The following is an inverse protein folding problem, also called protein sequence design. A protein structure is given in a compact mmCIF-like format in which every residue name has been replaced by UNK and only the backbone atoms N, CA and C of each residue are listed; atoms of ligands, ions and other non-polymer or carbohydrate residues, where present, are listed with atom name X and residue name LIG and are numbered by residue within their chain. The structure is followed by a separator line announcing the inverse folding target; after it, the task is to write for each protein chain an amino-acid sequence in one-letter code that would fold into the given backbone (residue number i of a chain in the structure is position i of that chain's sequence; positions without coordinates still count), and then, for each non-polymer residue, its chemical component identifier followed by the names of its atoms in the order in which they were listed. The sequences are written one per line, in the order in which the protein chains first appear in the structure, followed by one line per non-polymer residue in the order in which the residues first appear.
data_IF_433349736026
#
_entry.id   IF_433349736026
#
_cell.length_a   1.000
_cell.length_b   1.000
_cell.length_c   1.000
_cell.angle_alpha   90.00
_cell.angle_beta   90.00
_cell.angle_gamma   90.00
#
_symmetry.space_group_name_H-M   'P 1'
#
loop_
_entity.id
_entity.type
_entity.pdbx_description
1 polymer ?
#
# COMPACT_ATOMS: atom_id res chain seq x y z
N UNK A 1 2.70 26.40 18.83
CA UNK A 1 1.95 25.19 19.24
C UNK A 1 2.80 24.68 19.74
N UNK A 2 2.85 24.64 21.22
CA UNK A 2 3.08 23.15 22.29
C UNK A 2 2.43 22.18 22.41
N UNK A 3 3.52 21.21 21.99
CA UNK A 3 2.99 19.77 22.22
C UNK A 3 2.87 19.55 23.71
N UNK A 4 1.69 19.34 23.79
CA UNK A 4 1.26 19.12 25.58
C UNK A 4 2.14 17.41 25.92
N UNK A 5 2.99 17.49 26.79
CA UNK A 5 3.77 16.14 26.73
C UNK A 5 2.54 16.01 28.43
N UNK A 6 2.44 14.84 27.89
CA UNK A 6 1.61 13.89 29.35
C UNK A 6 2.96 13.07 29.67
N UNK A 7 3.32 13.38 30.74
CA UNK A 7 3.72 12.78 31.90
C UNK A 7 3.95 11.16 31.57
N UNK A 8 4.15 10.05 31.68
CA UNK A 8 3.76 8.93 31.72
C UNK A 8 4.67 7.89 32.47
N UNK A 9 4.07 6.90 33.17
CA UNK A 9 5.12 5.82 33.31
C UNK A 9 4.89 4.67 32.11
N UNK A 10 5.88 4.05 31.52
CA UNK A 10 6.04 3.19 30.57
C UNK A 10 4.99 2.42 30.42
N UNK A 11 4.47 1.88 31.89
CA UNK A 11 3.14 1.46 31.78
C UNK A 11 1.80 1.79 31.70
N UNK A 12 1.88 3.09 32.08
CA UNK A 12 0.58 4.16 31.60
C UNK A 12 0.51 4.67 30.60
N UNK A 13 1.70 5.01 29.86
CA UNK A 13 1.76 5.13 28.30
C UNK A 13 1.24 3.47 27.36
N UNK A 14 1.90 2.74 27.77
CA UNK A 14 1.57 1.36 27.14
C UNK A 14 -0.35 1.06 26.76
N UNK A 15 -1.04 1.80 28.40
CA UNK A 15 -2.38 1.59 28.28
C UNK A 15 -2.53 2.90 27.28
N UNK A 16 -2.46 3.90 27.46
CA UNK A 16 -2.58 5.11 26.72
C UNK A 16 -3.01 4.86 25.20
N UNK A 17 -1.53 4.44 25.21
CA UNK A 17 -1.32 4.21 23.41
C UNK A 17 -2.17 3.03 22.61
N UNK A 18 -2.59 1.96 23.63
CA UNK A 18 -3.00 0.60 22.90
C UNK A 18 -1.76 0.03 23.03
N UNK A 19 -0.52 -0.18 23.36
CA UNK A 19 0.75 -0.75 23.27
C UNK A 19 1.29 -1.66 24.38
N UNK A 20 2.22 -2.23 24.05
CA UNK A 20 3.21 -3.25 25.12
C UNK A 20 4.39 -1.70 25.85
N UNK A 21 4.72 -1.97 26.75
CA UNK A 21 5.17 -1.09 27.54
C UNK A 21 7.22 -1.24 26.99
N UNK A 22 7.51 -2.32 26.26
CA UNK A 22 8.24 -2.32 25.51
C UNK A 22 8.42 -1.84 24.13
N UNK A 23 7.59 -1.51 23.77
CA UNK A 23 7.30 -0.80 22.75
C UNK A 23 7.58 0.67 22.80
N UNK A 24 6.28 0.90 24.05
CA UNK A 24 6.61 2.65 24.11
C UNK A 24 8.15 2.54 24.35
N UNK A 25 8.96 1.83 25.05
CA UNK A 25 10.07 1.92 25.40
C UNK A 25 11.31 2.22 24.16
N UNK A 26 10.97 1.60 23.13
CA UNK A 26 12.00 1.58 21.69
C UNK A 26 11.07 2.89 20.77
N UNK A 27 10.14 3.36 20.92
CA UNK A 27 9.28 4.41 20.16
C UNK A 27 10.15 5.62 21.02
N UNK A 28 9.66 5.39 22.38
CA UNK A 28 10.85 6.76 23.02
C UNK A 28 12.37 6.86 22.31
N UNK A 29 13.01 5.60 22.24
CA UNK A 29 14.57 6.04 22.07
C UNK A 29 14.27 6.66 20.55
N UNK A 30 13.75 5.96 19.49
CA UNK A 30 13.94 5.86 18.34
C UNK A 30 13.18 7.86 17.75
N UNK A 31 11.92 7.98 18.69
CA UNK A 31 11.55 9.79 18.97
C UNK A 31 12.45 10.78 19.31
N UNK A 32 13.41 10.28 20.13
CA UNK A 32 14.25 10.94 21.81
C UNK A 32 13.15 11.61 22.32
N UNK A 33 12.09 10.97 22.57
CA UNK A 33 11.04 11.89 23.75
C UNK A 33 11.75 11.91 24.71
N UNK A 34 11.35 12.97 26.15
CA UNK A 34 11.86 13.32 27.25
C UNK A 34 11.82 12.39 28.13
N UNK A 35 12.76 12.13 28.59
CA UNK A 35 12.85 11.57 30.02
C UNK A 35 13.02 11.70 31.19
N UNK A 36 12.08 11.09 32.48
CA UNK A 36 12.80 11.65 33.70
C UNK A 36 12.61 10.67 34.89
N UNK A 37 12.97 11.19 36.03
CA UNK A 37 13.20 10.09 36.94
C UNK A 37 11.52 10.51 37.66
N UNK A 38 11.22 9.79 38.17
CA UNK A 38 9.94 10.07 39.23
C UNK A 38 10.30 10.39 41.00
N UNK A 39 9.86 10.76 41.48
CA UNK A 39 9.95 10.83 42.83
C UNK A 39 9.75 9.45 43.91
N UNK A 40 8.92 8.83 42.80
CA UNK A 40 8.71 6.94 43.11
C UNK A 40 9.63 6.00 42.69
N UNK A 41 10.95 6.60 41.97
CA UNK A 41 11.99 6.35 41.21
C UNK A 41 11.54 5.51 40.07
N UNK A 42 10.74 5.48 39.35
CA UNK A 42 9.87 4.95 38.18
C UNK A 42 10.57 6.46 37.36
N UNK A 43 10.81 5.21 35.89
CA UNK A 43 10.96 6.37 34.35
C UNK A 43 9.68 7.14 34.30
N UNK A 44 9.48 8.05 33.95
CA UNK A 44 8.23 8.72 33.32
C UNK A 44 9.23 9.22 32.11
N UNK A 45 8.14 9.08 30.85
CA UNK A 45 8.33 9.58 29.37
C UNK A 45 7.18 10.61 28.91
N UNK A 46 7.75 11.88 28.41
CA UNK A 46 6.97 12.60 28.22
C UNK A 46 6.42 12.15 26.70
N UNK A 47 4.60 12.41 26.47
CA UNK A 47 4.50 11.38 25.40
C UNK A 47 3.72 12.63 24.78
N UNK A 48 3.42 13.50 23.92
CA UNK A 48 3.05 14.36 22.96
C UNK A 48 1.72 13.85 22.90
N UNK A 49 0.35 14.61 23.28
CA UNK A 49 -0.95 14.09 23.67
C UNK A 49 -1.33 14.32 22.17
N UNK A 50 -0.99 14.73 20.95
CA UNK A 50 -1.65 14.69 19.66
C UNK A 50 -0.95 12.53 19.30
N UNK A 51 -0.53 12.50 19.70
CA UNK A 51 -0.56 10.74 19.59
C UNK A 51 -1.27 9.73 20.45
N UNK A 52 -1.54 10.29 21.60
CA UNK A 52 -2.90 9.69 22.46
C UNK A 52 -4.05 9.55 22.13
N UNK A 53 -4.56 8.24 21.51
CA UNK A 53 -5.79 7.47 21.05
C UNK A 53 -6.51 8.62 21.91
N UNK A 54 -7.55 9.09 21.95
CA UNK A 54 -9.35 9.49 22.78
C UNK A 54 -9.71 8.50 23.30
N UNK A 55 -10.01 7.22 22.38
CA UNK A 55 -10.31 6.09 22.19
C UNK A 55 -8.93 5.11 22.84
N UNK A 56 -9.34 4.77 24.44
CA UNK A 56 -8.82 3.75 24.68
C UNK A 56 -8.44 2.23 23.59
N UNK A 57 -7.22 1.85 22.69
CA UNK A 57 -7.19 0.79 21.70
C UNK A 57 -6.91 -0.51 22.72
N UNK A 58 -7.77 -1.77 22.53
CA UNK A 58 -7.57 -3.20 23.10
C UNK A 58 -5.89 -2.98 22.59
N UNK A 59 -4.96 -3.76 23.54
CA UNK A 59 -3.89 -3.87 23.45
C UNK A 59 -3.64 -4.86 21.73
N UNK A 60 -3.36 -4.12 20.90
CA UNK A 60 -2.90 -4.26 19.73
C UNK A 60 -1.53 -4.98 19.87
N UNK A 61 -1.51 -6.07 19.57
CA UNK A 61 -0.27 -7.17 19.41
C UNK A 61 0.88 -6.29 18.64
N UNK A 62 1.41 -5.71 18.54
CA UNK A 62 2.71 -5.19 17.87
C UNK A 62 2.80 -6.21 17.01
N UNK A 63 2.67 -6.95 15.72
CA UNK A 63 3.28 -7.56 14.79
C UNK A 63 4.15 -7.22 14.36
N UNK A 64 5.64 -7.02 14.38
CA UNK A 64 6.71 -6.55 13.70
C UNK A 64 6.69 -7.43 13.06
N UNK A 65 6.80 -7.51 11.96
CA UNK A 65 6.81 -9.17 10.87
C UNK A 65 8.22 -9.42 11.34
N UNK A 66 8.57 -11.17 11.40
CA UNK A 66 9.66 -11.48 11.41
C UNK A 66 10.68 -11.35 10.12
N UNK A 67 11.88 -11.02 10.32
CA UNK A 67 13.03 -11.62 8.66
C UNK A 67 12.10 -12.28 8.06
N UNK A 68 11.70 -13.52 8.48
CA UNK A 68 10.93 -15.02 7.45
C UNK A 68 9.60 -14.13 6.79
N UNK A 69 8.70 -13.47 7.59
CA UNK A 69 7.28 -13.17 7.10
C UNK A 69 7.71 -11.45 5.80
N UNK A 70 8.73 -11.05 6.69
CA UNK A 70 9.80 -9.89 5.09
C UNK A 70 10.12 -10.63 3.86
N UNK A 71 10.42 -11.68 4.07
CA UNK A 71 11.01 -12.58 2.88
C UNK A 71 9.90 -12.87 2.10
N UNK A 72 8.63 -13.53 2.56
CA UNK A 72 8.00 -13.98 2.39
C UNK A 72 6.98 -12.89 1.60
N UNK A 73 6.54 -11.75 2.22
CA UNK A 73 6.17 -10.81 1.66
C UNK A 73 6.83 -9.76 0.60
N UNK A 74 8.21 -10.05 0.15
CA UNK A 74 9.26 -9.73 -0.46
C UNK A 74 8.45 -10.80 -1.84
N UNK A 75 8.74 -11.89 -1.35
CA UNK A 75 8.22 -12.78 -2.77
C UNK A 75 7.15 -13.04 -3.31
N UNK A 76 6.04 -12.69 -2.56
CA UNK A 76 4.71 -12.71 -3.02
C UNK A 76 4.31 -11.07 -3.71
N UNK A 77 5.07 -10.22 -3.26
CA UNK A 77 5.05 -8.78 -4.17
C UNK A 77 5.46 -8.90 -5.13
N UNK A 78 6.91 -9.57 -5.64
CA UNK A 78 7.71 -10.31 -6.88
C UNK A 78 6.53 -10.77 -7.79
N UNK A 79 6.14 -11.71 -7.21
CA UNK A 79 5.25 -12.80 -7.91
C UNK A 79 3.77 -11.70 -8.33
N UNK A 80 3.15 -11.15 -7.51
CA UNK A 80 1.95 -10.24 -7.69
C UNK A 80 2.65 -9.00 -8.92
N UNK A 81 3.51 -8.39 -8.80
CA UNK A 81 4.06 -7.66 -9.81
C UNK A 81 4.52 -8.50 -11.21
N UNK A 82 4.87 -9.53 -11.28
CA UNK A 82 5.18 -10.44 -12.68
C UNK A 82 3.76 -10.16 -13.24
N UNK A 83 2.66 -11.00 -12.17
CA UNK A 83 1.34 -11.07 -12.92
C UNK A 83 0.84 -9.94 -13.46
N UNK A 84 0.61 -9.25 -12.84
CA UNK A 84 0.58 -7.54 -13.25
C UNK A 84 0.81 -7.33 -14.91
N UNK A 85 2.29 -7.14 -15.00
CA UNK A 85 2.69 -6.89 -15.78
C UNK A 85 1.87 -7.82 -17.37
N UNK A 86 2.34 -9.33 -16.79
CA UNK A 86 1.98 -10.29 -17.77
C UNK A 86 0.22 -9.99 -18.27
N UNK A 87 -0.41 -9.45 -17.33
CA UNK A 87 -2.04 -9.35 -17.59
C UNK A 87 -2.30 -7.76 -18.12
N UNK A 88 -1.23 -6.83 -18.27
CA UNK A 88 -1.13 -5.60 -18.97
C UNK A 88 -1.17 -6.01 -20.42
N UNK A 89 0.05 -6.64 -20.47
CA UNK A 89 1.01 -7.50 -21.77
C UNK A 89 -0.51 -7.94 -22.49
N UNK A 90 -0.90 -9.09 -21.90
CA UNK A 90 -2.16 -9.98 -22.67
C UNK A 90 -3.54 -8.86 -22.74
N UNK A 91 -4.17 -8.00 -22.13
CA UNK A 91 -4.79 -7.06 -22.37
C UNK A 91 -4.17 -6.32 -23.62
N UNK A 92 -3.26 -5.58 -23.46
CA UNK A 92 -2.91 -4.88 -24.70
C UNK A 92 -2.82 -5.82 -26.21
N UNK A 93 -2.03 -6.93 -25.96
CA UNK A 93 -2.37 -7.89 -27.23
C UNK A 93 -4.46 -7.86 -27.54
N UNK A 94 -4.83 -7.91 -26.47
CA UNK A 94 -6.25 -8.77 -26.85
C UNK A 94 -7.16 -7.31 -27.38
N UNK A 95 -5.99 -6.20 -26.97
CA UNK A 95 -7.10 -4.44 -27.82
C UNK A 95 -6.84 -4.46 -29.09
N UNK A 96 -5.65 -4.95 -29.85
CA UNK A 96 -4.91 -4.48 -30.71
C UNK A 96 -5.64 -5.59 -31.55
N UNK A 97 -5.37 -6.63 -30.98
CA UNK A 97 -6.38 -8.14 -31.73
C UNK A 97 -7.47 -7.56 -32.28
N UNK A 98 -8.87 -7.28 -30.86
CA UNK A 98 -10.25 -6.07 -31.22
C UNK A 98 -10.23 -5.34 -32.39
N UNK A 99 -9.53 -4.12 -32.26
CA UNK A 99 -8.99 -3.09 -33.29
C UNK A 99 -8.87 -3.55 -34.61
N UNK A 100 -7.81 -4.42 -34.78
CA UNK A 100 -7.87 -4.92 -35.98
C UNK A 100 -9.25 -5.65 -36.51
N UNK A 101 -9.56 -6.07 -35.88
CA UNK A 101 -10.78 -7.14 -36.28
C UNK A 101 -11.69 -6.04 -36.50
N UNK A 102 -12.32 -5.18 -35.57
CA UNK A 102 -12.87 -3.88 -35.76
C UNK A 102 -12.74 -3.19 -36.79
N UNK A 103 -11.27 -2.57 -37.45
CA UNK A 103 -10.91 -2.16 -38.77
C UNK A 103 -11.53 -3.09 -39.99
N UNK A 104 -11.24 -4.64 -39.90
CA UNK A 104 -11.78 -5.21 -41.26
C UNK A 104 -12.64 -5.42 -41.39
N UNK A 105 -13.98 -5.54 -40.02
CA UNK A 105 -15.27 -5.38 -39.77
C UNK A 105 -15.93 -4.30 -40.61
N UNK A 106 -15.22 -2.75 -40.47
CA UNK A 106 -15.41 -1.50 -41.12
C UNK A 106 -14.89 -1.19 -42.14
N UNK A 107 -14.00 -1.85 -42.85
CA UNK A 107 -13.72 -1.78 -44.16
C UNK A 107 -14.85 -1.38 -45.25
N UNK A 108 -14.91 -0.66 -45.82
CA UNK A 108 -16.09 -0.18 -47.08
C UNK A 108 -15.77 -1.37 -48.39
N UNK A 109 -16.57 -1.87 -48.27
CA UNK A 109 -16.63 -3.01 -49.46
C UNK A 109 -16.86 -2.26 -50.52
N UNK A 110 -15.98 -2.11 -51.42
CA UNK A 110 -16.06 -1.70 -52.84
C UNK A 110 -17.49 -2.59 -53.73
N UNK A 111 -18.21 -0.83 -53.94
CA UNK A 111 -19.52 -1.55 -54.44
C UNK A 111 -19.49 -2.30 -55.49
N UNK A 112 -20.34 -3.01 -55.47
CA UNK A 112 -20.83 -3.88 -57.13
C UNK A 112 -20.57 -3.46 -58.32
N UNK A 113 -20.85 -1.86 -58.55
CA UNK A 113 -20.93 -1.31 -59.60
C UNK A 113 -19.21 -1.04 -60.05
N UNK A 114 -18.41 -0.92 -59.27
CA UNK A 114 -16.60 -0.73 -59.02
C UNK A 114 -16.21 -2.03 -59.03
N UNK A 115 -16.79 -3.18 -58.71
CA UNK A 115 -16.65 -4.42 -58.99
C UNK A 115 -16.77 -5.16 -60.19
N UNK A 116 -17.75 -4.59 -61.00
CA UNK A 116 -18.15 -5.30 -62.06
C UNK A 116 -17.10 -4.43 -63.46
N UNK A 117 -16.81 -2.77 -63.29
CA UNK A 117 -16.11 -2.24 -63.79
C UNK A 117 -14.48 -2.76 -63.94
N UNK A 118 -14.11 -3.04 -62.57
CA UNK A 118 -12.20 -3.36 -62.44
C UNK A 118 -12.71 -4.68 -63.49
N UNK A 119 -13.58 -5.77 -63.70
CA UNK A 119 -13.54 -6.74 -63.98
C UNK A 119 -13.74 -6.47 -66.05
N UNK A 120 -14.06 -6.05 -66.46
CA UNK A 120 -14.29 -5.56 -67.71
C UNK A 120 -12.82 -4.46 -67.79
N UNK A 121 -12.40 -3.97 -67.15
CA UNK A 121 -11.36 -3.17 -67.65
C UNK A 121 -9.94 -3.62 -67.54
N UNK A 122 -10.03 -5.19 -67.26
CA UNK A 122 -8.36 -6.05 -67.61
C UNK A 122 -8.80 -7.33 -68.59
N UNK A 123 -9.49 -7.12 -69.79
CA UNK A 123 -9.67 -7.77 -70.87
C UNK A 123 -9.54 -7.36 -71.92
#
# INVERSE_FOLDING_TARGET
MTDELEWLTYDEAAKALGIKADSVRRRAAARKWPRRTGNDRKARVGIPRDIIPDATPAPTTDITPDDTDMIQIREELAEARTEVRLLREQISDLKDDRDAWRELANRPQPSLLERIRKSFAGS
#
